data_IF_540519111628
#
_entry.id   IF_540519111628
#
_cell.length_a   1.000
_cell.length_b   1.000
_cell.length_c   1.000
_cell.angle_alpha   90.00
_cell.angle_beta   90.00
_cell.angle_gamma   90.00
#
_symmetry.space_group_name_H-M   'P 1'
#
loop_
_entity.id
_entity.type
_entity.pdbx_description
1 polymer ?
#
# COMPACT_ATOMS: atom_id res chain seq x y z
N UNK A 1 -4.90 -2.86 -6.07
CA UNK A 1 -4.79 -3.50 -7.42
C UNK A 1 -4.89 -5.11 -6.69
N UNK A 2 -6.11 -5.54 -6.79
CA UNK A 2 -6.39 -7.04 -6.06
C UNK A 2 -7.21 -7.85 -6.60
N UNK A 3 -5.93 -9.10 -7.59
CA UNK A 3 -6.43 -9.68 -8.39
C UNK A 3 -5.74 -11.18 -7.85
N UNK A 4 -5.74 -12.17 -8.86
CA UNK A 4 -5.75 -13.85 -8.35
C UNK A 4 -4.86 -14.13 -9.11
N UNK A 5 -4.17 -12.98 -10.11
CA UNK A 5 -3.34 -13.39 -10.90
C UNK A 5 -2.43 -12.04 -11.74
N UNK A 6 -1.46 -12.15 -12.76
CA UNK A 6 -0.90 -11.15 -13.20
C UNK A 6 -1.84 -10.83 -14.14
N UNK A 7 -2.05 -9.27 -14.60
CA UNK A 7 -2.93 -8.22 -15.09
C UNK A 7 -2.26 -7.95 -16.42
N UNK A 8 -3.02 -8.33 -17.72
CA UNK A 8 -1.91 -7.96 -19.40
C UNK A 8 -1.77 -6.79 -19.85
N UNK A 9 -2.74 -5.62 -18.68
CA UNK A 9 -2.01 -4.58 -19.47
C UNK A 9 -3.56 -3.22 -18.63
N UNK A 10 -3.04 -2.26 -18.48
CA UNK A 10 -3.31 -0.93 -17.46
C UNK A 10 -4.92 -1.18 -17.57
N UNK A 11 -5.53 -1.40 -18.32
CA UNK A 11 -7.19 -1.40 -18.10
C UNK A 11 -7.78 -2.43 -17.56
N UNK A 12 -6.79 -3.40 -17.13
CA UNK A 12 -7.28 -4.76 -16.63
C UNK A 12 -6.37 -4.16 -14.94
N UNK A 13 -5.45 -3.66 -14.74
CA UNK A 13 -4.74 -3.17 -14.04
C UNK A 13 -5.65 -2.15 -13.37
N UNK A 14 -5.93 -0.84 -13.76
CA UNK A 14 -7.43 -0.22 -13.05
C UNK A 14 -9.07 -0.81 -12.66
N UNK A 15 -9.22 -1.39 -13.59
CA UNK A 15 -10.46 -2.46 -13.12
C UNK A 15 -10.47 -3.57 -11.61
N UNK A 16 -8.69 -3.23 -11.43
CA UNK A 16 -8.69 -4.52 -10.50
C UNK A 16 -8.33 -3.70 -9.32
N UNK A 17 -8.59 -2.36 -9.12
CA UNK A 17 -8.69 -1.44 -7.62
C UNK A 17 -9.73 -1.88 -6.82
N UNK A 18 -9.20 -1.78 -5.66
CA UNK A 18 -10.93 -2.05 -4.83
C UNK A 18 -10.35 -0.26 -3.80
N UNK A 19 -10.96 0.61 -4.18
CA UNK A 19 -10.83 2.36 -3.77
C UNK A 19 -10.99 2.35 -2.28
N UNK A 20 -11.82 1.88 -1.44
CA UNK A 20 -12.50 1.98 -0.61
C UNK A 20 -10.99 1.09 0.87
N UNK A 21 -11.07 0.53 0.45
CA UNK A 21 -9.90 -0.80 0.73
C UNK A 21 -8.59 -0.03 0.90
N UNK A 22 -8.30 0.71 -0.29
CA UNK A 22 -7.18 1.39 -0.93
C UNK A 22 -6.65 2.95 0.26
N UNK A 23 -8.21 3.22 0.06
CA UNK A 23 -7.95 4.71 0.38
C UNK A 23 -7.67 5.01 1.95
N UNK A 24 -8.19 3.61 2.99
CA UNK A 24 -8.21 3.23 4.63
C UNK A 24 -7.12 2.64 4.81
N UNK A 25 -6.14 2.36 3.95
CA UNK A 25 -4.94 1.79 3.50
C UNK A 25 -3.61 2.54 4.13
N UNK A 26 -3.85 3.25 2.91
CA UNK A 26 -3.48 4.76 2.70
C UNK A 26 -3.49 5.68 3.65
N UNK A 27 -4.57 6.08 4.02
CA UNK A 27 -5.03 6.88 5.59
C UNK A 27 -4.29 6.57 6.81
N UNK A 28 -4.56 5.28 7.17
CA UNK A 28 -3.67 4.81 7.62
C UNK A 28 -2.56 4.45 7.82
N UNK A 29 -2.22 4.04 6.91
CA UNK A 29 -0.42 4.41 6.72
C UNK A 29 0.24 6.12 7.18
N UNK A 30 -0.69 7.12 6.33
CA UNK A 30 -0.37 8.62 6.45
C UNK A 30 -0.31 8.82 8.13
N UNK A 31 -1.34 8.34 8.82
CA UNK A 31 -1.35 8.47 10.32
C UNK A 31 -0.23 7.52 11.54
N UNK A 32 0.55 6.99 10.35
CA UNK A 32 1.52 6.22 11.01
C UNK A 32 3.06 6.96 10.62
N UNK A 33 2.90 7.76 9.99
CA UNK A 33 3.96 8.80 8.71
C UNK A 33 4.14 7.72 8.10
N UNK A 34 3.67 7.04 7.25
CA UNK A 34 4.55 6.66 6.01
C UNK A 34 3.40 7.04 4.76
N UNK A 35 4.28 8.36 4.05
CA UNK A 35 3.39 8.01 2.77
C UNK A 35 3.85 7.36 1.54
N UNK A 36 3.25 6.73 1.12
CA UNK A 36 2.68 6.34 -0.32
C UNK A 36 1.79 6.81 -1.39
N UNK A 37 2.11 6.99 -2.69
CA UNK A 37 1.67 7.13 -3.74
C UNK A 37 -0.33 6.42 -4.01
N UNK A 38 -0.48 7.45 -3.58
CA UNK A 38 -2.22 7.18 -3.99
C UNK A 38 -3.22 6.83 -4.86
N UNK A 39 -2.02 6.02 -5.84
CA UNK A 39 -2.25 5.24 -6.80
C UNK A 39 -1.74 3.73 -7.39
N UNK A 40 -0.81 3.63 -6.03
CA UNK A 40 -0.25 2.37 -6.27
C UNK A 40 -0.58 1.65 -4.54
N UNK A 41 -0.22 0.41 -4.51
CA UNK A 41 -0.09 -0.02 -3.30
C UNK A 41 1.55 -0.97 -2.83
N UNK A 42 2.02 0.36 -3.38
CA UNK A 42 3.70 -0.48 -3.66
C UNK A 42 4.50 0.98 -3.33
N UNK A 43 5.85 0.87 -2.64
CA UNK A 43 6.98 1.87 -2.62
C UNK A 43 7.89 1.39 -3.26
N UNK A 44 8.43 2.75 -4.04
CA UNK A 44 9.56 2.67 -4.93
C UNK A 44 10.78 3.22 -3.93
N UNK A 45 12.11 2.35 -3.97
CA UNK A 45 12.87 3.15 -2.77
C UNK A 45 14.31 4.37 -4.23
N UNK A 46 14.80 4.69 -2.68
CA UNK A 46 15.87 5.48 -3.90
C UNK A 46 17.23 4.88 -3.04
N UNK A 47 18.19 5.38 -2.91
CA UNK A 47 19.35 4.79 -2.85
C UNK A 47 19.41 6.37 -1.58
N UNK A 48 18.80 6.78 -0.73
CA UNK A 48 18.86 7.25 0.26
C UNK A 48 17.77 6.78 1.39
N UNK A 49 17.08 5.79 0.88
CA UNK A 49 16.13 4.98 1.90
C UNK A 49 16.64 3.75 2.19
N UNK A 50 17.03 4.05 3.41
CA UNK A 50 17.34 3.09 4.93
C UNK A 50 16.37 1.94 5.47
N UNK A 51 17.20 0.87 5.85
CA UNK A 51 16.67 -0.25 5.97
C UNK A 51 15.15 0.03 7.27
N UNK A 52 15.25 0.79 7.94
CA UNK A 52 14.50 1.49 9.23
C UNK A 52 13.13 1.73 8.86
N UNK A 53 13.37 2.66 7.32
CA UNK A 53 11.96 2.85 6.28
C UNK A 53 11.48 2.36 5.75
N UNK A 54 11.88 1.23 5.17
CA UNK A 54 11.22 0.08 4.84
C UNK A 54 10.47 -0.91 6.22
N UNK A 55 11.46 -1.44 7.26
CA UNK A 55 10.67 -1.81 8.57
C UNK A 55 9.64 -0.75 8.93
N UNK A 56 9.91 0.10 9.27
CA UNK A 56 8.46 1.21 9.65
C UNK A 56 7.65 1.23 8.39
N UNK A 57 7.67 0.55 7.06
CA UNK A 57 6.17 0.95 6.41
C UNK A 57 5.55 -0.62 6.50
N UNK A 58 6.41 -1.48 6.53
CA UNK A 58 5.88 -2.80 6.74
C UNK A 58 5.54 -3.27 8.16
N UNK A 59 5.42 -2.73 8.92
CA UNK A 59 5.10 -2.20 10.56
C UNK A 59 3.85 -1.81 10.59
N UNK A 60 3.73 -0.62 9.97
CA UNK A 60 2.56 0.26 9.90
C UNK A 60 1.90 -0.23 9.01
N UNK A 61 2.27 -0.64 7.86
CA UNK A 61 1.05 -2.02 7.24
C UNK A 61 0.12 -3.02 7.97
N UNK A 62 1.26 -4.02 9.20
CA UNK A 62 0.86 -4.57 10.02
C UNK A 62 -0.15 -4.48 10.98
N UNK A 63 -0.21 -3.16 11.24
CA UNK A 63 -0.86 -2.71 12.47
C UNK A 63 -2.11 -1.93 11.71
N UNK A 64 -2.00 -1.47 10.76
CA UNK A 64 -3.47 -0.94 9.87
C UNK A 64 -4.41 -2.47 9.47
N UNK A 65 -3.44 -3.77 9.54
CA UNK A 65 -4.58 -4.63 8.70
C UNK A 65 -5.16 -5.30 10.00
N UNK A 66 -4.06 -5.32 11.07
CA UNK A 66 -4.61 -5.64 12.52
C UNK A 66 -6.05 -4.91 12.90
N UNK A 67 -5.95 -3.77 12.86
CA UNK A 67 -6.88 -3.16 13.07
C UNK A 67 -8.25 -3.58 12.19
N UNK A 68 -7.80 -3.10 10.61
CA UNK A 68 -9.13 -3.74 9.84
C UNK A 68 -9.60 -5.02 10.42
N UNK A 69 -9.13 -6.29 10.77
CA UNK A 69 -9.76 -7.43 10.45
C UNK A 69 -9.75 -7.87 12.19
N UNK A 70 -9.72 -6.96 13.10
CA UNK A 70 -9.90 -6.79 14.73
C UNK A 70 -11.76 -7.51 15.12
#
# INVERSE_FOLDING_TARGET
ICAPGPLKNGTEAAAAHLHEVEAAVHTGLLNRGCLIAPFHNMMLVSPATKKRQIDRLVGAFDEVLTELFA
#
